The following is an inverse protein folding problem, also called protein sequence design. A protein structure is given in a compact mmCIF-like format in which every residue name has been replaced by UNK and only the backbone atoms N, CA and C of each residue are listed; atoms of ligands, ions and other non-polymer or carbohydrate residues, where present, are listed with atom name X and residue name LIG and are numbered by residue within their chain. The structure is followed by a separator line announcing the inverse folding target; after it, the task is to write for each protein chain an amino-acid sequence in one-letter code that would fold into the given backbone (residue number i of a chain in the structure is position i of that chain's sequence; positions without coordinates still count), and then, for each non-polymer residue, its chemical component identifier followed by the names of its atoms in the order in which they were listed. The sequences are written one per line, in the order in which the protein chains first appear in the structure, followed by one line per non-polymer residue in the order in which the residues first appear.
data_IF_856706166129
#
_entry.id   IF_856706166129
#
_cell.length_a   1.000
_cell.length_b   1.000
_cell.length_c   1.000
_cell.angle_alpha   90.00
_cell.angle_beta   90.00
_cell.angle_gamma   90.00
#
_symmetry.space_group_name_H-M   'P 1'
#
loop_
_entity.id
_entity.type
_entity.pdbx_description
1 polymer ?
#
# COMPACT_ATOMS: atom_id res chain seq x y z
N UNK A 1 -37.23 -21.97 28.77
CA UNK A 1 -37.38 -22.21 27.04
C UNK A 1 -35.78 -22.16 26.71
N UNK A 2 -35.28 -23.52 26.81
CA UNK A 2 -33.77 -23.57 26.36
C UNK A 2 -33.56 -23.53 24.74
N UNK A 3 -32.83 -22.34 24.63
CA UNK A 3 -32.22 -22.10 23.42
C UNK A 3 -31.78 -23.59 22.66
N UNK A 4 -32.41 -23.22 21.43
CA UNK A 4 -32.00 -24.56 19.86
C UNK A 4 -30.38 -24.28 19.95
N UNK A 5 -29.88 -23.16 20.33
CA UNK A 5 -28.53 -23.17 20.22
C UNK A 5 -27.76 -23.53 21.63
N UNK A 6 -27.54 -23.87 22.26
CA UNK A 6 -27.42 -24.65 23.52
C UNK A 6 -27.27 -25.96 23.93
N UNK A 7 -28.28 -26.61 22.28
CA UNK A 7 -28.45 -28.16 22.35
C UNK A 7 -27.06 -28.70 21.16
N UNK A 8 -27.16 -27.47 20.41
CA UNK A 8 -25.97 -28.19 19.16
C UNK A 8 -24.35 -28.16 20.09
N UNK A 9 -24.44 -27.17 20.96
CA UNK A 9 -22.77 -27.18 21.26
C UNK A 9 -22.62 -28.39 22.49
N UNK A 10 -23.76 -29.19 22.65
CA UNK A 10 -23.48 -29.82 24.05
C UNK A 10 -23.44 -31.11 22.83
N UNK A 11 -23.65 -31.17 21.84
CA UNK A 11 -23.28 -32.77 20.76
C UNK A 11 -22.26 -33.15 20.09
N UNK A 12 -21.25 -31.74 20.12
CA UNK A 12 -20.32 -31.84 19.64
C UNK A 12 -19.40 -32.09 20.85
N UNK A 13 -19.32 -31.99 21.90
CA UNK A 13 -18.10 -32.39 22.83
C UNK A 13 -17.89 -33.74 23.64
N UNK A 14 -19.11 -34.45 23.19
CA UNK A 14 -18.72 -35.98 23.14
C UNK A 14 -18.02 -36.60 22.15
N UNK A 15 -17.42 -35.97 21.07
CA UNK A 15 -16.78 -36.37 20.04
C UNK A 15 -15.02 -36.15 20.44
N UNK A 16 -14.84 -35.76 21.88
CA UNK A 16 -13.74 -35.24 22.34
C UNK A 16 -13.34 -36.25 23.68
N UNK A 17 -12.38 -36.73 24.12
CA UNK A 17 -12.18 -37.31 25.47
C UNK A 17 -12.09 -36.80 26.57
N UNK A 18 -12.77 -37.44 27.62
CA UNK A 18 -13.51 -36.64 28.89
C UNK A 18 -12.96 -35.22 29.49
N UNK A 19 -11.17 -35.07 29.29
CA UNK A 19 -10.44 -34.43 29.53
C UNK A 19 -10.85 -32.90 28.67
N UNK A 20 -11.22 -32.71 27.36
CA UNK A 20 -11.61 -31.63 27.00
C UNK A 20 -12.74 -31.27 27.18
N UNK A 21 -13.92 -31.87 27.88
CA UNK A 21 -15.10 -31.87 27.75
C UNK A 21 -15.08 -30.65 28.95
N UNK A 22 -15.77 -29.54 28.69
CA UNK A 22 -15.85 -28.06 29.17
C UNK A 22 -16.85 -28.63 30.49
N UNK A 23 -16.75 -28.71 31.83
CA UNK A 23 -17.08 -29.19 32.99
C UNK A 23 -18.04 -28.41 32.69
N UNK A 24 -19.99 -28.57 33.35
CA UNK A 24 -20.66 -27.52 33.96
C UNK A 24 -20.46 -26.34 34.47
N UNK A 25 -20.75 -25.13 34.05
CA UNK A 25 -19.98 -23.86 34.86
C UNK A 25 -20.86 -24.48 36.36
N UNK A 26 -20.20 -24.57 37.25
CA UNK A 26 -20.15 -24.58 38.71
C UNK A 26 -20.86 -23.99 39.31
N UNK A 27 -21.91 -23.27 39.50
CA UNK A 27 -22.68 -22.45 39.97
C UNK A 27 -22.13 -22.90 41.20
N UNK A 28 -20.85 -22.01 42.00
CA UNK A 28 -20.75 -21.63 43.16
C UNK A 28 -21.94 -21.12 44.13
N UNK A 29 -22.16 -22.04 44.72
CA UNK A 29 -23.04 -21.71 46.13
C UNK A 29 -22.22 -20.71 46.82
N UNK A 30 -21.87 -19.80 46.07
CA UNK A 30 -21.56 -18.98 47.33
C UNK A 30 -22.74 -18.51 48.34
N UNK A 31 -22.30 -18.87 49.24
CA UNK A 31 -23.28 -18.22 50.21
C UNK A 31 -23.86 -16.47 50.35
N UNK A 32 -24.97 -16.34 50.23
CA UNK A 32 -25.56 -15.37 49.87
C UNK A 32 -25.16 -14.30 51.33
N UNK A 33 -24.10 -14.07 52.42
CA UNK A 33 -24.05 -13.36 53.15
C UNK A 33 -22.48 -13.05 53.14
N UNK A 34 -21.76 -13.77 52.54
CA UNK A 34 -20.28 -13.32 51.51
C UNK A 34 -20.24 -12.71 50.40
N UNK A 35 -21.12 -12.49 49.83
CA UNK A 35 -21.15 -11.97 48.77
C UNK A 35 -21.06 -10.11 49.00
N UNK A 36 -19.90 -9.88 49.00
CA UNK A 36 -19.43 -8.68 48.21
C UNK A 36 -20.32 -7.97 46.83
N UNK A 37 -20.99 -7.03 46.86
CA UNK A 37 -21.44 -6.45 45.74
C UNK A 37 -20.09 -6.29 44.45
N UNK A 38 -20.36 -7.18 43.67
CA UNK A 38 -20.00 -7.52 42.93
C UNK A 38 -20.47 -6.30 41.62
N UNK A 39 -20.54 -5.09 42.26
CA UNK A 39 -20.89 -3.57 41.37
C UNK A 39 -20.52 -4.07 39.85
N UNK A 40 -21.42 -4.58 38.90
CA UNK A 40 -20.96 -4.62 37.80
C UNK A 40 -21.03 -3.27 37.17
N UNK A 41 -20.02 -2.30 37.36
CA UNK A 41 -19.23 -1.66 36.52
C UNK A 41 -18.93 -2.24 35.36
N UNK A 42 -19.47 -1.61 34.62
CA UNK A 42 -18.38 -2.50 33.10
C UNK A 42 -17.05 -2.09 33.42
N UNK A 43 -16.33 -2.73 33.38
CA UNK A 43 -14.72 -2.64 33.26
C UNK A 43 -14.92 -1.65 32.08
N UNK A 44 -14.07 -0.47 31.99
CA UNK A 44 -13.95 0.63 30.87
C UNK A 44 -13.58 -0.04 30.06
N UNK A 45 -14.29 -0.64 28.73
CA UNK A 45 -13.92 -0.90 27.43
C UNK A 45 -12.29 -0.42 27.13
N UNK A 46 -11.60 -0.53 27.37
CA UNK A 46 -9.95 -0.52 27.23
C UNK A 46 -10.25 -0.22 25.74
N UNK A 47 -9.85 0.64 25.38
CA UNK A 47 -10.37 0.61 23.19
C UNK A 47 -8.93 -0.41 22.89
N UNK A 48 -9.05 -1.31 22.27
CA UNK A 48 -8.00 -2.55 21.92
C UNK A 48 -6.85 -1.65 20.89
N UNK A 49 -7.29 -0.07 21.23
CA UNK A 49 -6.20 0.82 21.10
C UNK A 49 -4.78 0.67 21.54
N UNK A 50 -4.56 -0.59 21.91
CA UNK A 50 -3.01 -0.52 22.26
C UNK A 50 -2.12 0.25 21.42
N UNK A 51 -1.79 1.30 21.74
CA UNK A 51 -1.04 2.30 21.16
C UNK A 51 0.25 1.45 19.98
N UNK A 52 0.05 1.08 18.59
CA UNK A 52 0.93 0.32 17.81
C UNK A 52 1.86 1.35 17.68
N UNK A 53 2.46 2.39 18.48
CA UNK A 53 3.49 3.32 18.68
C UNK A 53 4.82 3.48 19.02
N UNK A 54 5.34 2.01 18.54
CA UNK A 54 6.37 1.31 19.36
C UNK A 54 7.39 1.27 18.20
N UNK A 55 7.14 1.93 16.81
CA UNK A 55 8.10 1.73 15.71
C UNK A 55 8.09 2.83 14.88
N UNK A 56 9.44 3.37 14.74
CA UNK A 56 9.92 4.73 13.84
C UNK A 56 8.59 4.67 12.75
N UNK A 57 8.59 5.33 11.54
CA UNK A 57 7.61 5.63 10.91
C UNK A 57 8.92 5.09 9.67
N UNK A 58 10.47 5.92 9.54
CA UNK A 58 11.11 5.84 8.64
C UNK A 58 11.93 4.26 8.98
N UNK A 59 11.61 3.50 9.65
CA UNK A 59 12.00 1.78 9.98
C UNK A 59 10.94 1.34 9.30
N UNK A 60 9.88 1.42 9.54
CA UNK A 60 8.32 0.77 8.76
C UNK A 60 8.33 1.21 7.33
N UNK A 61 8.94 2.48 6.85
CA UNK A 61 9.07 2.61 5.76
C UNK A 61 10.28 1.75 4.69
N UNK A 62 11.46 1.65 5.72
CA UNK A 62 12.79 0.98 5.44
C UNK A 62 12.24 0.03 5.02
N UNK A 63 12.10 -1.21 5.51
CA UNK A 63 11.50 -2.89 5.69
C UNK A 63 10.42 -2.98 4.35
N UNK A 64 9.82 -1.89 4.56
CA UNK A 64 8.19 -2.06 3.45
C UNK A 64 9.49 -1.79 2.24
N UNK A 65 9.90 -0.96 2.26
CA UNK A 65 10.81 -0.42 0.72
C UNK A 65 11.58 -1.56 0.16
N UNK A 66 12.50 -1.90 1.54
CA UNK A 66 13.36 -3.67 1.01
C UNK A 66 12.59 -4.74 0.41
N UNK A 67 11.58 -5.02 0.89
CA UNK A 67 10.50 -5.99 0.38
C UNK A 67 10.10 -5.62 -0.94
N UNK A 68 9.65 -4.57 -1.34
CA UNK A 68 9.40 -3.88 -2.50
C UNK A 68 10.54 -4.22 -3.49
N UNK A 69 11.48 -3.63 -3.29
CA UNK A 69 12.78 -4.07 -3.96
C UNK A 69 13.07 -5.24 -4.58
N UNK A 70 12.80 -5.94 -3.34
CA UNK A 70 13.11 -7.92 -3.94
C UNK A 70 12.41 -8.34 -4.33
N UNK A 71 11.20 -8.13 -4.52
CA UNK A 71 9.80 -8.42 -5.22
C UNK A 71 9.83 -7.97 -6.79
N UNK A 72 10.25 -6.38 -6.73
CA UNK A 72 10.41 -5.98 -7.91
C UNK A 72 11.27 -6.61 -8.72
N UNK A 73 12.48 -6.39 -8.50
CA UNK A 73 13.61 -7.56 -8.95
C UNK A 73 13.48 -9.03 -9.87
N UNK A 74 12.81 -10.03 -8.63
CA UNK A 74 12.55 -11.15 -9.06
C UNK A 74 11.33 -10.88 -10.23
N UNK A 75 10.31 -9.87 -10.57
CA UNK A 75 9.44 -9.97 -11.38
C UNK A 75 10.14 -9.27 -12.48
N UNK A 76 11.36 -8.81 -12.76
CA UNK A 76 12.05 -8.41 -13.69
C UNK A 76 13.36 -9.67 -15.00
N UNK A 77 13.11 -10.33 -13.95
CA UNK A 77 14.00 -11.69 -14.16
C UNK A 77 12.94 -12.51 -15.39
N UNK A 78 12.95 -12.60 -16.80
CA UNK A 78 12.30 -13.20 -17.98
C UNK A 78 12.99 -15.12 -17.50
N UNK A 79 12.10 -15.63 -17.63
CA UNK A 79 12.65 -16.98 -17.53
C UNK A 79 11.63 -17.75 -16.40
N UNK A 80 12.58 -19.26 -16.10
CA UNK A 80 11.84 -20.12 -15.01
C UNK A 80 12.95 -20.09 -14.10
N UNK A 81 12.53 -19.22 -12.72
CA UNK A 81 12.95 -19.08 -11.81
C UNK A 81 13.55 -20.35 -10.78
N UNK A 82 14.67 -20.42 -10.47
CA UNK A 82 15.06 -21.33 -9.52
C UNK A 82 14.06 -21.37 -8.23
N UNK A 83 14.04 -22.56 -7.94
CA UNK A 83 13.25 -22.96 -6.67
C UNK A 83 13.52 -22.14 -5.71
N UNK A 84 14.86 -21.97 -5.03
CA UNK A 84 14.88 -20.56 -3.84
C UNK A 84 14.23 -19.91 -3.82
N UNK A 85 14.53 -18.93 -5.44
CA UNK A 85 13.59 -17.65 -5.60
C UNK A 85 12.35 -17.80 -5.60
N UNK A 86 11.40 -18.99 -5.95
CA UNK A 86 10.14 -18.81 -6.35
C UNK A 86 9.72 -19.18 -4.82
N UNK A 87 10.62 -19.70 -3.51
CA UNK A 87 10.42 -20.07 -2.24
C UNK A 87 10.34 -18.49 -1.69
N UNK A 88 11.48 -17.76 -2.18
CA UNK A 88 11.34 -16.05 -1.50
C UNK A 88 10.32 -15.45 -1.61
N UNK A 89 9.94 -15.33 -3.21
CA UNK A 89 8.98 -14.64 -3.93
C UNK A 89 7.70 -14.95 -2.71
N UNK A 90 7.23 -16.11 -2.68
CA UNK A 90 6.27 -16.33 -1.84
C UNK A 90 6.22 -16.06 -0.71
N UNK A 91 7.03 -16.27 0.19
CA UNK A 91 7.60 -15.89 1.38
C UNK A 91 7.82 -14.19 1.66
N UNK A 92 8.34 -13.94 0.57
CA UNK A 92 8.03 -11.95 0.53
C UNK A 92 6.88 -11.77 0.64
N UNK A 93 5.71 -12.03 -0.40
CA UNK A 93 4.24 -11.56 -0.59
C UNK A 93 3.95 -11.88 0.07
N UNK A 94 3.70 -12.84 0.91
CA UNK A 94 3.09 -13.51 2.09
C UNK A 94 3.34 -12.09 3.51
N UNK A 95 4.57 -11.42 3.16
CA UNK A 95 5.49 -10.43 3.90
C UNK A 95 4.39 -9.44 3.97
N UNK A 96 4.48 -9.33 2.60
CA UNK A 96 3.58 -7.80 1.89
C UNK A 96 2.05 -8.26 2.79
N UNK A 97 1.72 -8.83 2.32
CA UNK A 97 0.51 -9.39 2.72
C UNK A 97 0.19 -8.85 4.50
N UNK A 98 1.07 -9.31 5.15
CA UNK A 98 1.36 -9.40 6.69
C UNK A 98 0.99 -7.58 6.84
N UNK A 99 2.04 -6.75 5.99
CA UNK A 99 2.19 -5.41 6.26
C UNK A 99 0.76 -4.60 5.79
N UNK A 100 0.22 -5.20 5.02
CA UNK A 100 -1.19 -4.68 4.64
C UNK A 100 -2.04 -5.20 5.61
N UNK A 101 -2.33 -5.99 6.24
CA UNK A 101 -2.97 -6.57 7.36
C UNK A 101 -2.75 -5.43 8.34
N UNK A 102 -1.67 -5.18 8.50
CA UNK A 102 -1.37 -4.01 9.41
C UNK A 102 -0.85 -2.84 9.70
N UNK A 103 -2.29 -2.61 8.26
CA UNK A 103 -2.51 -0.78 7.73
C UNK A 103 -1.50 -0.24 7.01
N UNK A 104 0.11 -0.81 6.66
CA UNK A 104 0.94 -0.76 5.64
C UNK A 104 0.96 -0.85 4.42
N UNK A 105 0.62 0.41 3.49
CA UNK A 105 0.32 -0.15 2.05
C UNK A 105 1.68 0.22 1.34
N UNK A 106 1.83 -0.72 0.58
CA UNK A 106 3.27 -0.11 -0.25
C UNK A 106 2.47 0.27 -1.90
N UNK A 107 2.49 1.37 -2.52
CA UNK A 107 1.11 1.90 -3.97
C UNK A 107 3.07 2.05 -4.72
N UNK A 108 2.97 1.02 -5.74
CA UNK A 108 3.82 1.19 -7.19
C UNK A 108 2.70 2.13 -7.92
N UNK A 109 4.08 2.95 -8.78
CA UNK A 109 3.11 3.88 -9.58
C UNK A 109 3.51 3.58 -11.07
N UNK A 110 3.88 2.30 -11.39
CA UNK A 110 4.19 2.47 -12.76
C UNK A 110 3.11 1.88 -13.71
N UNK A 111 3.38 2.56 -14.67
CA UNK A 111 1.91 2.82 -15.50
C UNK A 111 0.77 3.83 -15.51
N UNK A 112 1.01 4.36 -13.98
CA UNK A 112 -0.49 5.52 -13.98
C UNK A 112 -0.05 6.82 -14.69
N UNK A 113 -0.99 7.27 -15.14
CA UNK A 113 -1.41 8.34 -15.75
C UNK A 113 -0.33 9.64 -15.05
N UNK A 114 0.47 10.50 -14.83
CA UNK A 114 0.73 11.11 -14.01
C UNK A 114 0.12 12.45 -14.25
N UNK A 115 -0.50 13.29 -12.80
CA UNK A 115 -0.90 14.10 -12.64
C UNK A 115 -0.22 14.89 -11.98
N UNK A 116 -0.12 16.63 -11.86
CA UNK A 116 1.01 17.40 -11.02
C UNK A 116 0.67 17.52 -9.34
N UNK A 117 -0.97 17.63 -9.47
CA UNK A 117 -1.22 17.23 -8.38
C UNK A 117 -1.18 15.67 -7.46
N UNK A 118 -0.83 14.81 -7.92
CA UNK A 118 -0.40 13.73 -7.29
C UNK A 118 1.16 14.38 -6.32
N UNK A 119 1.02 14.05 -5.17
CA UNK A 119 2.19 14.46 -4.19
C UNK A 119 3.52 13.18 -4.32
N UNK A 120 3.91 13.38 -5.22
CA UNK A 120 4.97 12.02 -5.97
C UNK A 120 6.25 13.30 -6.21
N UNK A 121 7.52 12.78 -6.28
CA UNK A 121 8.40 13.49 -6.37
C UNK A 121 9.10 13.17 -7.95
N UNK A 122 8.93 13.92 -8.87
CA UNK A 122 9.70 13.96 -10.13
C UNK A 122 10.97 13.94 -9.95
N UNK A 123 11.73 12.42 -10.03
CA UNK A 123 13.12 12.54 -10.35
C UNK A 123 13.72 12.85 -11.97
N UNK A 124 12.85 12.71 -13.45
CA UNK A 124 13.24 12.88 -14.14
C UNK A 124 11.94 12.48 -14.63
N UNK A 125 12.51 13.99 -16.21
CA UNK A 125 11.18 13.41 -17.05
C UNK A 125 11.82 13.19 -18.47
N UNK A 126 11.28 11.57 -19.07
CA UNK A 126 11.99 11.53 -20.44
C UNK A 126 11.03 11.10 -21.61
N UNK A 127 11.70 11.43 -22.76
CA UNK A 127 10.72 11.17 -23.78
C UNK A 127 10.58 9.52 -24.47
N UNK A 128 9.27 9.77 -24.70
CA UNK A 128 8.51 8.50 -24.41
C UNK A 128 7.99 8.37 -26.06
N UNK A 129 8.44 7.64 -26.97
CA UNK A 129 7.94 7.55 -28.06
C UNK A 129 6.55 6.77 -28.25
N UNK A 130 5.55 6.92 -29.02
CA UNK A 130 4.08 6.69 -28.77
C UNK A 130 3.52 6.67 -27.49
N UNK A 131 3.78 7.63 -26.29
CA UNK A 131 3.00 8.06 -25.40
C UNK A 131 2.72 9.32 -25.75
N UNK A 132 0.96 9.65 -25.60
CA UNK A 132 -0.27 10.26 -26.28
C UNK A 132 -0.25 11.42 -24.77
N UNK A 133 0.21 11.24 -23.86
CA UNK A 133 0.16 12.00 -22.03
C UNK A 133 1.19 11.63 -21.41
N UNK A 134 1.63 12.28 -20.06
CA UNK A 134 2.44 12.07 -19.00
C UNK A 134 2.01 11.00 -18.09
N UNK A 135 2.89 9.79 -18.29
CA UNK A 135 2.78 7.91 -17.74
C UNK A 135 4.03 8.19 -16.67
N UNK A 136 3.97 7.81 -15.15
CA UNK A 136 5.15 7.50 -14.89
C UNK A 136 5.42 6.08 -15.49
N UNK A 137 6.84 5.88 -16.12
CA UNK A 137 6.90 5.30 -16.43
C UNK A 137 8.29 4.19 -15.47
N UNK A 138 8.67 4.76 -14.69
CA UNK A 138 9.40 3.63 -13.20
C UNK A 138 9.20 4.58 -11.96
N UNK A 139 8.73 3.86 -11.37
CA UNK A 139 9.05 3.88 -10.00
C UNK A 139 10.33 3.66 -9.16
N UNK A 140 11.24 4.71 -8.93
CA UNK A 140 12.06 4.49 -8.37
C UNK A 140 12.52 4.03 -7.10
N UNK A 141 11.53 4.80 -5.94
CA UNK A 141 10.57 4.55 -4.75
C UNK A 141 9.20 4.51 -4.57
N UNK A 142 8.48 3.75 -3.94
CA UNK A 142 7.16 3.34 -3.78
C UNK A 142 6.61 4.50 -2.36
N UNK A 143 5.57 4.96 -3.01
CA UNK A 143 4.58 5.55 -2.01
C UNK A 143 4.43 4.39 -0.58
N UNK A 144 4.60 4.91 0.62
CA UNK A 144 4.14 3.94 1.47
C UNK A 144 3.23 4.62 3.04
N UNK A 145 2.29 4.12 3.10
CA UNK A 145 1.39 4.87 3.66
C UNK A 145 1.03 4.05 5.26
N UNK A 146 1.08 4.69 6.16
CA UNK A 146 0.35 3.50 7.45
C UNK A 146 -0.59 4.20 7.52
N UNK A 147 -1.73 3.32 8.06
CA UNK A 147 -3.10 3.70 8.10
C UNK A 147 -3.49 4.90 7.47
N UNK A 148 -3.11 4.70 6.46
CA UNK A 148 -4.11 5.85 5.52
C UNK A 148 -3.12 7.31 5.34
N UNK A 149 -2.60 7.33 6.62
CA UNK A 149 -1.06 8.46 6.41
C UNK A 149 -0.02 8.36 5.35
N UNK A 150 0.41 8.86 4.51
CA UNK A 150 2.06 8.85 3.66
C UNK A 150 2.88 8.76 4.80
N UNK A 151 3.69 8.16 4.79
CA UNK A 151 5.06 7.99 6.02
C UNK A 151 5.78 8.16 5.02
N UNK A 152 5.83 8.10 3.27
CA UNK A 152 7.00 7.97 2.58
C UNK A 152 6.86 8.40 1.26
N UNK A 153 7.32 9.70 0.48
CA UNK A 153 6.70 9.97 -0.82
C UNK A 153 7.36 9.15 -1.72
N UNK A 154 6.64 8.90 -3.01
CA UNK A 154 7.04 8.16 -3.59
C UNK A 154 7.80 9.38 -5.20
N UNK A 155 8.92 8.04 -5.23
CA UNK A 155 10.10 8.94 -6.62
C UNK A 155 9.75 8.22 -7.57
N UNK A 156 9.40 8.98 -8.72
CA UNK A 156 9.39 8.48 -9.95
C UNK A 156 10.16 9.00 -11.32
N UNK A 157 9.84 8.12 -12.26
CA UNK A 157 10.62 8.73 -13.67
C UNK A 157 8.81 9.43 -14.51
N UNK A 158 8.81 10.23 -15.45
CA UNK A 158 7.38 10.39 -16.40
C UNK A 158 7.86 10.69 -17.15
N UNK A 159 7.65 9.60 -17.95
CA UNK A 159 7.07 9.12 -19.27
C UNK A 159 6.53 10.65 -20.55
N UNK A 160 7.11 11.69 -21.16
CA UNK A 160 6.55 12.32 -21.63
C UNK A 160 6.55 12.42 -23.04
N UNK A 161 5.34 12.88 -23.58
CA UNK A 161 5.35 12.38 -24.91
C UNK A 161 6.51 13.08 -26.31
N UNK A 162 6.97 12.15 -26.75
CA UNK A 162 8.31 12.70 -27.46
C UNK A 162 7.74 13.52 -28.51
N UNK A 163 8.56 14.65 -28.56
CA UNK A 163 7.31 15.74 -29.68
C UNK A 163 8.04 15.09 -30.92
N UNK A 164 7.71 14.75 -32.13
CA UNK A 164 8.10 14.75 -33.32
C UNK A 164 7.88 15.58 -33.93
N UNK A 165 9.08 16.12 -34.32
CA UNK A 165 9.92 17.00 -34.26
C UNK A 165 8.86 17.97 -35.65
N UNK A 166 8.06 18.69 -35.17
CA UNK A 166 6.60 19.41 -35.17
C UNK A 166 7.25 20.78 -36.20
N UNK A 167 7.86 20.69 -37.17
CA UNK A 167 8.45 21.61 -37.88
C UNK A 167 9.14 22.60 -37.61
N UNK A 168 10.72 22.92 -37.57
CA UNK A 168 11.71 23.81 -37.68
C UNK A 168 10.66 25.23 -38.50
N UNK A 169 9.75 25.77 -38.03
CA UNK A 169 10.02 27.32 -38.44
C UNK A 169 10.63 27.01 -40.15
N UNK A 170 10.10 26.96 -41.40
CA UNK A 170 10.30 27.13 -42.24
C UNK A 170 10.31 28.71 -42.46
N UNK A 171 11.50 29.50 -42.62
CA UNK A 171 12.31 30.36 -42.26
C UNK A 171 12.04 30.66 -43.90
N UNK A 172 10.62 30.99 -44.17
CA UNK A 172 10.61 31.40 -45.62
C UNK A 172 11.24 33.04 -45.47
N UNK A 173 12.59 33.03 -46.07
CA UNK A 173 13.17 34.29 -46.77
C UNK A 173 12.19 34.66 -47.57
N UNK A 174 12.20 35.92 -46.88
CA UNK A 174 11.08 37.05 -47.40
C UNK A 174 12.27 37.73 -48.58
N UNK A 175 12.02 37.34 -49.60
CA UNK A 175 13.00 38.29 -50.58
C UNK A 175 12.31 39.69 -50.24
N UNK A 176 13.31 40.43 -50.22
CA UNK A 176 13.36 41.56 -49.35
C UNK A 176 12.31 42.74 -49.96
N UNK A 177 11.56 43.09 -49.02
CA UNK A 177 10.58 44.10 -48.77
C UNK A 177 11.54 45.57 -49.11
N UNK A 178 12.09 45.96 -49.80
CA UNK A 178 12.57 47.30 -50.23
C UNK A 178 11.18 48.38 -49.32
N UNK A 179 11.55 48.88 -48.55
CA UNK A 179 11.42 50.37 -48.26
C UNK A 179 11.26 51.38 -48.75
N UNK A 180 10.72 52.30 -50.02
CA UNK A 180 10.90 52.93 -49.91
C UNK A 180 11.25 54.18 -49.62
N UNK A 181 12.12 54.94 -49.64
CA UNK A 181 12.62 56.10 -48.59
C UNK A 181 12.10 57.40 -49.88
N UNK A 182 10.91 57.74 -49.21
CA UNK A 182 10.62 59.28 -49.57
C UNK A 182 11.45 59.82 -50.04
N UNK A 183 11.35 60.63 -51.36
CA UNK A 183 12.46 61.92 -51.59
C UNK A 183 12.23 63.13 -51.00
N UNK A 184 13.08 63.98 -50.87
CA UNK A 184 12.75 64.93 -49.92
C UNK A 184 13.57 66.38 -50.32
N UNK A 185 12.68 67.37 -51.25
CA UNK A 185 13.30 68.55 -51.90
C UNK A 185 13.82 69.04 -50.97
#
# INVERSE_FOLDING_TARGET
MASLAAVHRRIRQYRFPPEFRIPEPTRYLADPATAAPITDEPDPIVPADRELDDLDDAVVADVATGVWRVLRRFASEDGEAPRAQRLATRNLTAVRERLEQGRIRIQDHDGAVFDPGFSLDVMAYEPQPGFDREIVVETVLPSIYRSGRRIQIGQVIVGIPAQTDAAEPEYRDHPGHEIPVPATD
#
